data_IF_621252344813
#
_entry.id   IF_621252344813
#
_cell.length_a   1.000
_cell.length_b   1.000
_cell.length_c   1.000
_cell.angle_alpha   90.00
_cell.angle_beta   90.00
_cell.angle_gamma   90.00
#
_symmetry.space_group_name_H-M   'P 1'
#
loop_
_entity.id
_entity.type
_entity.pdbx_description
1 polymer ?
#
# COMPACT_ATOMS: atom_id res chain seq x y z
N UNK A 1 29.59 -13.14 0.69
CA UNK A 1 29.24 -11.77 0.57
C UNK A 1 28.27 -11.17 1.51
N UNK A 2 28.37 -10.00 2.10
CA UNK A 2 27.36 -9.69 3.33
C UNK A 2 26.51 -8.25 2.91
N UNK A 3 25.34 -8.39 3.06
CA UNK A 3 24.79 -6.91 3.04
C UNK A 3 24.20 -6.38 4.02
N UNK A 4 24.58 -5.86 4.66
CA UNK A 4 23.66 -4.67 5.65
C UNK A 4 22.43 -3.87 5.12
N UNK A 5 21.46 -4.27 5.41
CA UNK A 5 20.30 -2.98 5.34
C UNK A 5 21.02 -1.92 6.03
N UNK A 6 20.20 -0.97 5.40
CA UNK A 6 20.48 0.08 5.87
C UNK A 6 19.41 -0.13 7.39
N UNK A 7 17.73 0.01 6.83
CA UNK A 7 16.91 -0.09 7.73
C UNK A 7 16.04 -1.30 7.31
N UNK A 8 15.34 -2.21 8.50
CA UNK A 8 14.81 -2.93 8.48
C UNK A 8 13.12 -2.40 9.19
N UNK A 9 11.59 -2.79 9.06
CA UNK A 9 10.64 -2.47 9.64
C UNK A 9 10.46 -3.42 10.83
N UNK A 10 10.45 -3.05 11.96
CA UNK A 10 9.80 -3.46 13.43
C UNK A 10 8.68 -4.39 13.15
N UNK A 11 7.89 -3.82 11.83
CA UNK A 11 6.42 -4.68 11.60
C UNK A 11 6.68 -5.97 10.60
N UNK A 12 7.48 -6.59 10.69
CA UNK A 12 8.04 -7.88 10.53
C UNK A 12 7.82 -8.72 10.90
N UNK A 13 6.63 -9.31 10.30
CA UNK A 13 6.79 -10.55 11.09
C UNK A 13 7.37 -11.82 11.01
N UNK A 14 7.25 -12.02 13.16
CA UNK A 14 8.64 -12.69 12.87
C UNK A 14 8.02 -14.61 12.44
N UNK A 15 9.06 -14.85 11.19
CA UNK A 15 8.61 -15.96 10.77
C UNK A 15 10.53 -16.24 10.78
N UNK A 16 10.92 -17.72 10.89
CA UNK A 16 11.71 -18.36 10.27
C UNK A 16 11.34 -19.31 9.30
N UNK A 17 12.43 -19.66 8.38
CA UNK A 17 12.10 -20.50 7.42
C UNK A 17 12.38 -19.94 5.74
N UNK A 18 11.95 -21.19 4.56
CA UNK A 18 12.20 -20.48 2.85
C UNK A 18 11.31 -19.43 2.74
N UNK A 19 11.24 -18.82 1.95
CA UNK A 19 10.82 -17.44 1.07
C UNK A 19 11.03 -17.35 -0.74
N UNK A 20 9.98 -17.63 -0.68
CA UNK A 20 10.58 -17.65 -2.50
C UNK A 20 9.86 -16.10 -3.33
N UNK A 21 10.94 -15.67 -4.31
CA UNK A 21 10.83 -14.43 -5.11
C UNK A 21 9.46 -14.83 -6.07
N UNK A 22 8.69 -13.75 -5.79
CA UNK A 22 7.63 -13.25 -6.45
C UNK A 22 7.44 -12.18 -7.58
N UNK A 23 8.31 -11.42 -7.81
CA UNK A 23 8.47 -9.93 -8.02
C UNK A 23 9.25 -9.53 -7.93
N UNK A 24 10.18 -9.08 -9.33
CA UNK A 24 11.27 -8.24 -9.36
C UNK A 24 10.95 -7.23 -10.21
N UNK A 25 11.03 -5.95 -9.26
CA UNK A 25 10.80 -4.44 -10.54
C UNK A 25 12.04 -3.48 -9.59
N UNK A 26 11.75 -2.75 -10.69
CA UNK A 26 12.53 -1.30 -10.46
C UNK A 26 13.16 -0.80 -9.18
N UNK A 27 12.52 -1.22 -8.56
CA UNK A 27 12.57 0.08 -6.91
C UNK A 27 12.11 -1.23 -5.47
N UNK A 28 11.50 -2.18 -6.63
CA UNK A 28 11.35 -3.10 -5.04
C UNK A 28 11.57 -4.68 -5.30
N UNK A 29 12.31 -5.81 -4.96
CA UNK A 29 11.82 -7.04 -4.50
C UNK A 29 10.81 -7.91 -3.34
N UNK A 30 9.96 -8.14 -4.29
CA UNK A 30 9.04 -9.24 -3.19
C UNK A 30 9.02 -10.74 -3.27
N UNK A 31 9.03 -10.94 -2.09
CA UNK A 31 8.99 -12.69 -1.62
C UNK A 31 7.70 -12.72 -1.17
N UNK A 32 7.28 -14.53 -0.87
CA UNK A 32 6.72 -14.57 -0.06
C UNK A 32 6.71 -15.79 0.67
N UNK A 33 6.49 -15.62 2.23
CA UNK A 33 6.89 -16.87 2.59
C UNK A 33 5.54 -17.96 2.79
N UNK A 34 5.94 -19.14 3.30
CA UNK A 34 4.79 -20.20 3.24
C UNK A 34 3.07 -20.04 3.60
N UNK A 35 3.44 -18.96 4.71
CA UNK A 35 2.03 -18.42 5.14
C UNK A 35 1.21 -17.20 4.48
N UNK A 36 1.71 -17.01 3.09
CA UNK A 36 1.33 -16.21 2.06
C UNK A 36 1.53 -14.77 2.47
N UNK A 37 2.60 -14.83 3.33
CA UNK A 37 3.02 -13.14 3.68
C UNK A 37 4.01 -12.55 2.73
N UNK A 38 4.14 -11.22 2.43
CA UNK A 38 5.07 -10.36 1.58
C UNK A 38 6.05 -9.85 2.42
N UNK A 39 7.13 -9.90 1.94
CA UNK A 39 8.58 -9.62 2.33
C UNK A 39 8.72 -8.96 1.21
N UNK A 40 9.45 -7.88 1.50
CA UNK A 40 9.87 -6.36 0.42
C UNK A 40 11.10 -5.96 1.09
N UNK A 41 12.51 -5.90 -0.58
CA UNK A 41 13.34 -5.34 -0.55
C UNK A 41 13.18 -3.58 -1.54
N UNK A 42 13.45 -2.75 -0.57
CA UNK A 42 13.45 -1.93 -0.99
C UNK A 42 14.65 -0.97 -1.58
N UNK A 43 14.36 -0.10 -2.77
CA UNK A 43 15.87 0.81 -2.97
C UNK A 43 15.94 1.48 -2.16
N UNK A 44 17.31 2.10 -1.76
CA UNK A 44 17.35 3.12 -1.04
C UNK A 44 16.48 4.29 -1.92
N UNK A 45 16.09 5.76 -1.24
CA UNK A 45 14.99 6.59 -1.57
C UNK A 45 13.82 6.11 -2.27
N UNK A 46 13.50 4.99 -1.89
CA UNK A 46 11.96 4.89 -2.51
C UNK A 46 11.19 4.67 -1.35
N UNK A 47 11.72 4.77 0.02
CA UNK A 47 10.61 4.77 1.49
C UNK A 47 11.04 3.00 1.68
N UNK A 48 10.12 2.78 2.76
CA UNK A 48 9.93 1.30 3.37
C UNK A 48 8.53 1.45 3.34
N UNK A 49 8.43 0.15 3.77
CA UNK A 49 7.36 -0.50 3.74
C UNK A 49 7.08 -1.34 5.20
N UNK A 50 5.95 -1.46 5.79
CA UNK A 50 5.67 -2.44 7.11
C UNK A 50 6.71 -4.09 6.91
N UNK A 51 6.41 -4.74 5.53
CA UNK A 51 7.13 -5.61 5.89
C UNK A 51 8.48 -5.49 5.18
N UNK A 52 8.71 -4.59 5.41
CA UNK A 52 9.89 -4.26 4.19
C UNK A 52 11.60 -3.83 4.71
N UNK A 53 12.72 -4.47 3.28
CA UNK A 53 14.11 -3.91 4.25
C UNK A 53 14.57 -2.72 2.99
N UNK A 54 15.43 -2.41 3.65
CA UNK A 54 16.05 -0.97 3.01
C UNK A 54 17.62 -0.96 2.52
N UNK A 55 17.46 -1.50 1.46
CA UNK A 55 18.53 -1.73 0.79
C UNK A 55 19.62 -0.45 0.15
N UNK A 56 20.56 -0.16 0.48
CA UNK A 56 21.83 0.77 -0.35
C UNK A 56 21.37 0.36 -1.93
N UNK A 57 21.71 1.26 -2.78
CA UNK A 57 21.35 1.15 -4.08
C UNK A 57 21.95 -0.11 -4.65
N UNK A 58 23.79 -0.02 -4.72
CA UNK A 58 24.21 -0.82 -4.85
C UNK A 58 23.80 -2.42 -4.51
N UNK A 59 23.73 -2.67 -3.41
CA UNK A 59 23.42 -3.87 -2.78
C UNK A 59 22.06 -4.32 -3.13
N UNK A 60 21.22 -3.25 -3.32
CA UNK A 60 19.78 -3.45 -3.75
C UNK A 60 20.15 -4.60 -5.50
N UNK A 61 21.05 -3.80 -5.72
CA UNK A 61 21.31 -4.10 -7.72
C UNK A 61 21.83 -5.63 -7.73
N UNK A 62 22.87 -5.66 -6.58
CA UNK A 62 23.95 -6.80 -7.24
C UNK A 62 22.75 -8.20 -6.33
N UNK A 63 21.67 -7.79 -5.45
CA UNK A 63 20.35 -8.74 -4.89
C UNK A 63 19.60 -8.74 -5.94
N UNK A 64 19.30 -7.42 -6.94
CA UNK A 64 18.36 -8.02 -7.71
C UNK A 64 18.69 -8.73 -8.90
N UNK A 65 20.20 -8.71 -9.41
CA UNK A 65 20.44 -9.79 -10.40
C UNK A 65 20.92 -11.32 -10.37
N UNK A 66 20.52 -11.24 -8.87
CA UNK A 66 20.24 -13.10 -8.26
C UNK A 66 19.07 -13.72 -7.82
N UNK A 67 18.22 -12.38 -8.17
CA UNK A 67 16.63 -12.86 -8.32
C UNK A 67 16.33 -13.18 -9.62
N UNK A 68 15.62 -14.46 -9.00
CA UNK A 68 14.91 -15.32 -10.07
C UNK A 68 13.63 -16.14 -9.52
N UNK A 69 12.33 -16.79 -9.94
CA UNK A 69 11.61 -17.38 -9.67
C UNK A 69 11.57 -18.53 -8.87
N UNK A 70 12.92 -19.52 -8.75
CA UNK A 70 13.51 -20.36 -8.49
C UNK A 70 14.56 -20.34 -7.31
N UNK A 71 14.87 -19.08 -6.98
CA UNK A 71 16.02 -18.80 -5.51
C UNK A 71 14.64 -18.73 -4.40
N UNK A 72 15.28 -19.78 -3.51
CA UNK A 72 15.13 -19.64 -2.50
C UNK A 72 15.97 -19.01 -1.58
N UNK A 73 15.67 -18.64 -0.67
CA UNK A 73 15.74 -17.39 0.90
C UNK A 73 15.25 -17.74 1.93
N UNK A 74 16.27 -18.13 3.02
CA UNK A 74 15.96 -18.49 3.90
C UNK A 74 16.29 -17.17 5.75
N UNK A 75 15.56 -17.07 6.04
CA UNK A 75 15.25 -16.41 7.37
C UNK A 75 15.15 -17.08 8.55
N UNK A 76 16.74 -16.74 9.30
CA UNK A 76 16.73 -17.23 10.34
C UNK A 76 17.17 -16.23 11.49
N UNK A 77 17.02 -16.06 12.94
CA UNK A 77 17.76 -15.20 13.42
C UNK A 77 17.64 -13.60 12.93
N UNK A 78 16.77 -12.53 12.17
CA UNK A 78 16.75 -11.59 11.71
C UNK A 78 18.12 -11.45 10.59
N UNK A 79 18.47 -12.79 9.97
CA UNK A 79 19.41 -13.01 8.87
C UNK A 79 18.94 -13.61 8.01
N UNK A 80 18.82 -13.47 6.86
CA UNK A 80 18.49 -14.16 5.40
C UNK A 80 19.62 -14.80 4.81
N UNK A 81 19.89 -15.86 4.88
CA UNK A 81 20.66 -16.65 3.85
C UNK A 81 20.20 -16.55 2.24
N UNK A 82 21.06 -16.41 1.47
CA UNK A 82 20.94 -16.36 -0.27
C UNK A 82 22.03 -17.19 -0.79
N UNK A 83 21.78 -18.83 -1.39
CA UNK A 83 22.42 -19.22 -1.66
C UNK A 83 23.25 -19.80 -0.71
N UNK A 84 24.72 -20.46 -1.11
CA UNK A 84 25.48 -20.66 -0.13
C UNK A 84 26.97 -19.44 -0.18
N UNK A 85 26.54 -18.27 -0.49
CA UNK A 85 27.66 -17.72 -0.34
C UNK A 85 26.78 -15.88 -0.43
N UNK A 86 25.88 -15.53 -0.16
CA UNK A 86 25.17 -14.43 0.55
C UNK A 86 24.20 -14.17 1.59
N UNK A 87 24.97 -13.35 2.68
CA UNK A 87 23.83 -13.05 3.62
C UNK A 87 23.37 -11.86 4.08
N UNK A 88 22.13 -11.48 4.07
CA UNK A 88 21.64 -10.28 4.23
C UNK A 88 21.17 -10.02 5.90
N UNK A 89 21.95 -9.06 6.46
CA UNK A 89 21.58 -8.68 7.87
C UNK A 89 20.75 -7.78 8.49
N UNK A 90 19.83 -7.55 8.99
CA UNK A 90 19.00 -6.57 9.50
C UNK A 90 19.66 -4.86 10.05
N UNK A 91 19.04 -3.83 9.21
CA UNK A 91 19.79 -2.49 9.63
C UNK A 91 19.33 -2.27 10.96
N UNK A 92 19.10 -0.78 11.01
CA UNK A 92 18.60 -0.09 11.59
C UNK A 92 17.18 -0.08 12.19
N UNK A 93 16.56 -0.46 13.21
CA UNK A 93 14.92 -1.37 12.90
C UNK A 93 13.87 0.34 13.34
N UNK A 94 13.07 0.39 12.19
CA UNK A 94 12.11 1.35 12.22
C UNK A 94 10.95 0.67 12.11
N UNK A 95 9.96 1.98 13.45
CA UNK A 95 8.37 1.76 13.58
C UNK A 95 7.92 2.41 12.76
N UNK A 96 7.03 1.95 11.74
CA UNK A 96 6.14 2.29 10.64
C UNK A 96 4.89 2.91 11.09
N UNK A 97 4.58 2.77 12.50
CA UNK A 97 3.45 3.19 13.01
C UNK A 97 3.15 4.34 12.16
N UNK A 98 1.77 4.55 11.70
CA UNK A 98 1.24 6.24 11.43
C UNK A 98 0.45 6.54 13.10
N UNK A 99 0.72 7.79 13.01
CA UNK A 99 0.93 8.36 13.84
C UNK A 99 -1.04 8.57 13.86
N UNK A 100 -1.58 8.56 14.91
CA UNK A 100 -2.64 8.31 14.80
C UNK A 100 -3.64 9.57 14.59
N UNK A 101 -2.73 10.66 14.32
CA UNK A 101 -3.51 12.10 14.80
C UNK A 101 -2.75 12.71 13.34
N UNK A 102 -3.47 12.77 12.28
CA UNK A 102 -3.37 14.06 11.09
C UNK A 102 -4.47 15.07 10.54
N UNK A 103 -4.57 15.87 11.59
CA UNK A 103 -5.75 17.00 11.33
C UNK A 103 -5.02 17.75 9.53
N UNK A 104 -6.32 17.06 8.75
CA UNK A 104 -6.26 17.84 7.42
C UNK A 104 -7.10 18.59 7.24
N UNK A 105 -7.08 19.75 7.18
CA UNK A 105 -7.65 20.71 6.71
C UNK A 105 -8.18 20.66 5.23
N UNK A 106 -9.36 20.10 4.70
CA UNK A 106 -10.17 19.16 3.88
C UNK A 106 -10.93 20.84 2.90
N UNK A 107 -11.02 22.27 3.34
CA UNK A 107 -11.88 23.00 3.44
C UNK A 107 -11.43 23.43 1.64
N UNK A 108 -9.73 23.25 1.34
CA UNK A 108 -9.82 23.65 0.31
C UNK A 108 -9.87 22.74 -0.93
N UNK A 109 -10.14 21.18 -0.71
CA UNK A 109 -11.02 20.32 -1.45
C UNK A 109 -12.34 20.90 -2.25
N UNK A 110 -12.85 21.53 -1.56
CA UNK A 110 -14.43 22.60 -1.97
C UNK A 110 -14.12 23.46 -3.22
N UNK A 111 -12.86 24.50 -2.93
CA UNK A 111 -12.28 24.90 -4.16
C UNK A 111 -11.66 24.51 -4.93
N UNK A 112 -10.99 23.24 -4.85
CA UNK A 112 -10.61 22.46 -6.27
C UNK A 112 -11.62 21.66 -7.14
N UNK A 113 -12.52 21.20 -6.35
CA UNK A 113 -13.64 20.63 -7.01
C UNK A 113 -14.80 21.52 -7.73
N UNK A 114 -14.27 22.84 -7.74
CA UNK A 114 -15.33 24.08 -8.09
C UNK A 114 -14.40 24.34 -9.53
N UNK A 115 -12.82 24.43 -9.24
CA UNK A 115 -12.25 24.85 -10.62
C UNK A 115 -12.16 23.76 -11.34
N UNK A 116 -12.89 21.67 -11.71
CA UNK A 116 -12.65 21.41 -11.90
C UNK A 116 -13.54 21.71 -13.56
N UNK A 117 -12.55 21.33 -14.38
CA UNK A 117 -13.36 20.97 -15.88
C UNK A 117 -14.33 19.48 -15.76
N UNK A 118 -15.33 20.37 -16.54
CA UNK A 118 -16.91 19.26 -16.44
C UNK A 118 -16.08 18.49 -17.67
N UNK A 119 -15.55 18.22 -17.87
CA UNK A 119 -15.03 16.98 -18.99
C UNK A 119 -13.90 15.94 -18.12
N UNK A 120 -13.64 16.38 -16.76
CA UNK A 120 -13.21 15.44 -16.05
C UNK A 120 -14.30 14.09 -15.62
N UNK A 121 -14.57 13.35 -16.10
CA UNK A 121 -15.47 12.20 -14.77
C UNK A 121 -14.98 11.00 -14.22
N UNK A 122 -15.72 10.77 -13.64
CA UNK A 122 -15.55 9.60 -12.37
C UNK A 122 -16.37 8.41 -12.68
N UNK A 123 -15.56 7.99 -14.18
CA UNK A 123 -16.12 6.72 -14.67
C UNK A 123 -17.56 6.77 -14.81
N UNK A 124 -18.68 5.89 -14.37
CA UNK A 124 -19.94 5.57 -14.48
C UNK A 124 -20.73 6.58 -13.65
N UNK A 125 -19.99 7.59 -12.75
CA UNK A 125 -21.19 8.58 -11.72
C UNK A 125 -20.66 9.98 -11.93
N UNK A 126 -20.17 10.35 -13.89
CA UNK A 126 -20.11 11.94 -14.50
C UNK A 126 -19.05 12.29 -13.84
N UNK A 127 -19.54 13.47 -14.74
CA UNK A 127 -18.72 14.75 -14.27
C UNK A 127 -18.32 14.46 -12.75
N UNK A 128 -16.54 14.96 -12.22
CA UNK A 128 -16.10 14.86 -10.47
C UNK A 128 -16.60 16.33 -9.93
N UNK A 129 -16.59 17.31 -10.75
CA UNK A 129 -17.14 18.54 -10.44
C UNK A 129 -18.75 18.80 -9.92
N UNK A 130 -19.49 17.31 -9.77
CA UNK A 130 -20.84 17.22 -9.60
C UNK A 130 -20.78 16.51 -8.40
N UNK A 131 -19.80 16.24 -7.55
CA UNK A 131 -19.29 15.29 -6.87
C UNK A 131 -20.54 15.50 -5.04
N UNK A 132 -21.20 16.42 -4.74
CA UNK A 132 -22.20 16.83 -4.32
C UNK A 132 -23.47 15.69 -4.43
N UNK A 133 -24.00 15.82 -5.49
CA UNK A 133 -24.82 14.50 -6.22
C UNK A 133 -24.23 13.08 -6.51
N UNK A 134 -23.35 13.01 -6.98
CA UNK A 134 -21.83 11.84 -6.37
C UNK A 134 -22.50 11.20 -5.28
N UNK A 135 -22.38 12.12 -4.33
CA UNK A 135 -22.50 11.91 -2.68
C UNK A 135 -23.76 10.84 -2.34
N UNK A 136 -24.89 11.74 -2.97
CA UNK A 136 -26.26 11.38 -2.96
C UNK A 136 -26.40 9.88 -3.62
N UNK A 137 -25.36 9.47 -4.42
CA UNK A 137 -25.94 8.08 -4.59
C UNK A 137 -26.33 7.02 -3.56
N UNK A 138 -27.11 5.86 -3.19
CA UNK A 138 -26.56 4.70 -2.94
C UNK A 138 -25.94 3.70 -2.50
N UNK A 139 -25.06 3.52 -4.38
CA UNK A 139 -23.90 3.04 -4.41
C UNK A 139 -22.54 3.26 -3.64
N UNK A 140 -22.65 4.95 -3.68
CA UNK A 140 -21.63 5.58 -2.56
C UNK A 140 -21.89 5.84 -1.73
N UNK A 141 -22.90 5.81 -0.58
CA UNK A 141 -23.65 5.58 0.78
C UNK A 141 -22.73 4.41 0.84
N UNK A 142 -23.41 3.48 0.38
CA UNK A 142 -22.90 2.02 0.78
C UNK A 142 -21.51 1.78 0.81
N UNK A 143 -21.02 2.03 -0.22
CA UNK A 143 -19.22 1.96 -0.59
C UNK A 143 -18.83 2.71 0.88
N UNK A 144 -19.12 4.31 1.27
CA UNK A 144 -18.60 4.34 2.13
C UNK A 144 -18.99 3.86 3.85
N UNK A 145 -20.25 3.01 3.91
CA UNK A 145 -20.74 2.86 5.38
C UNK A 145 -19.34 1.10 5.25
N UNK A 146 -19.33 0.38 4.21
CA UNK A 146 -18.33 -0.48 4.40
C UNK A 146 -17.19 -0.02 4.20
N UNK A 147 -17.03 0.76 4.17
CA UNK A 147 -15.29 1.45 3.91
C UNK A 147 -14.70 1.59 5.94
N UNK A 148 -16.27 2.25 6.03
CA UNK A 148 -15.46 2.40 8.13
C UNK A 148 -16.15 0.80 8.55
N UNK A 149 -17.35 0.29 8.32
CA UNK A 149 -16.89 -1.09 8.57
C UNK A 149 -15.24 -2.04 8.43
N UNK A 150 -14.78 -1.72 7.28
CA UNK A 150 -13.10 -2.12 7.12
C UNK A 150 -12.50 -1.38 7.92
N UNK A 151 -12.68 -0.49 8.37
CA UNK A 151 -11.77 0.49 9.01
C UNK A 151 -11.73 0.29 10.16
N UNK A 152 -13.55 -0.50 10.96
CA UNK A 152 -13.31 -0.85 12.17
C UNK A 152 -12.71 -2.19 12.33
N UNK A 153 -11.75 -2.78 11.81
CA UNK A 153 -12.20 -4.36 11.36
C UNK A 153 -12.74 -5.75 11.00
N UNK A 154 -13.80 -5.11 10.46
CA UNK A 154 -15.03 -5.91 10.35
C UNK A 154 -14.30 -6.37 8.39
N UNK A 155 -15.22 -7.79 8.54
CA UNK A 155 -15.01 -8.54 7.03
C UNK A 155 -15.92 -7.58 6.49
N UNK A 156 -15.76 -7.06 5.13
CA UNK A 156 -16.31 -6.70 4.02
C UNK A 156 -16.36 -7.39 2.67
N UNK A 157 -17.21 -7.47 2.14
CA UNK A 157 -17.44 -8.11 0.37
C UNK A 157 -17.39 -6.71 0.04
N UNK A 158 -16.09 -6.76 -0.99
CA UNK A 158 -15.93 -5.79 -2.01
C UNK A 158 -16.58 -5.95 -3.23
N UNK A 159 -17.05 -7.21 -3.65
CA UNK A 159 -17.60 -7.90 -5.09
C UNK A 159 -18.16 -7.05 -5.98
N UNK A 160 -18.76 -6.10 -5.19
CA UNK A 160 -20.08 -5.44 -6.28
C UNK A 160 -19.71 -4.38 -6.67
N UNK A 161 -18.63 -3.82 -6.52
CA UNK A 161 -17.74 -2.89 -6.85
C UNK A 161 -16.46 -3.26 -7.82
N UNK A 162 -16.02 -4.48 -8.00
CA UNK A 162 -15.30 -4.87 -8.84
C UNK A 162 -15.78 -4.58 -9.86
N UNK A 163 -14.72 -4.21 -10.90
CA UNK A 163 -15.28 -4.02 -12.70
C UNK A 163 -16.18 -3.26 -13.17
N UNK A 164 -16.34 -2.17 -12.39
CA UNK A 164 -17.79 -0.69 -12.39
C UNK A 164 -17.12 0.43 -13.47
N UNK A 165 -15.77 0.40 -13.63
CA UNK A 165 -14.87 1.27 -14.18
C UNK A 165 -15.12 0.68 -15.89
N UNK A 166 -14.84 2.17 -17.08
CA UNK A 166 -14.05 1.91 -18.25
C UNK A 166 -12.67 1.61 -18.16
N UNK A 167 -12.21 0.25 -17.72
CA UNK A 167 -10.24 0.45 -17.54
C UNK A 167 -10.56 -0.94 -17.18
N UNK A 168 -9.04 -0.82 -16.74
CA UNK A 168 -8.52 -2.25 -16.15
C UNK A 168 -8.92 -2.00 -14.43
N UNK A 169 -8.51 -3.38 -13.78
CA UNK A 169 -9.43 -3.93 -12.80
C UNK A 169 -9.01 -2.41 -11.66
N UNK A 170 -9.12 -1.86 -10.89
CA UNK A 170 -8.22 -0.41 -10.09
C UNK A 170 -7.43 -1.11 -9.11
N UNK A 171 -6.04 -0.90 -9.13
CA UNK A 171 -5.17 -1.05 -8.17
C UNK A 171 -5.56 -0.64 -6.99
N UNK A 172 -4.69 -1.51 -5.85
CA UNK A 172 -5.43 -1.02 -4.72
C UNK A 172 -5.19 0.46 -4.11
N UNK A 173 -4.73 0.95 -4.87
CA UNK A 173 -4.58 2.85 -4.79
C UNK A 173 -5.52 3.00 -5.27
N UNK A 174 -5.77 3.50 -6.45
CA UNK A 174 -7.36 3.68 -6.86
C UNK A 174 -8.78 3.10 -6.06
N UNK A 175 -8.73 2.14 -5.78
CA UNK A 175 -9.75 1.80 -4.85
C UNK A 175 -9.84 2.44 -3.01
N UNK A 176 -8.63 2.98 -2.31
CA UNK A 176 -8.24 3.25 -1.60
C UNK A 176 -8.84 4.76 -1.89
N UNK A 177 -8.17 5.46 -2.90
CA UNK A 177 -8.60 6.99 -3.30
C UNK A 177 -9.94 7.57 -3.51
N UNK A 178 -10.71 6.63 -3.89
CA UNK A 178 -12.09 6.12 -4.62
C UNK A 178 -12.98 6.07 -3.18
N UNK A 179 -12.89 5.84 -1.87
CA UNK A 179 -13.44 4.96 -0.73
C UNK A 179 -13.13 6.77 0.18
N UNK A 180 -12.09 6.93 -0.04
CA UNK A 180 -11.35 8.53 0.36
C UNK A 180 -12.23 9.35 0.28
N UNK A 181 -12.10 9.31 -1.09
CA UNK A 181 -13.02 10.39 -1.68
C UNK A 181 -14.44 10.13 -1.49
N UNK A 182 -15.10 8.98 -1.51
CA UNK A 182 -16.56 8.91 -1.09
C UNK A 182 -16.89 9.37 0.56
N UNK A 183 -16.10 8.89 1.54
CA UNK A 183 -16.02 9.43 2.96
C UNK A 183 -15.83 10.87 3.26
N UNK A 184 -15.31 11.75 2.01
CA UNK A 184 -15.16 12.71 2.49
C UNK A 184 -16.46 13.39 1.74
N UNK A 185 -16.66 12.97 0.92
CA UNK A 185 -18.53 12.91 0.33
C UNK A 185 -19.24 12.93 1.39
N UNK A 186 -19.50 12.34 2.43
CA UNK A 186 -20.22 11.86 3.27
C UNK A 186 -20.39 12.57 4.19
N UNK A 187 -18.62 13.21 5.31
CA UNK A 187 -18.70 14.05 6.24
C UNK A 187 -17.51 15.28 5.63
N UNK A 188 -18.27 16.42 4.56
CA UNK A 188 -17.01 17.16 3.79
C UNK A 188 -16.70 18.38 5.17
N UNK A 189 -17.23 18.36 5.94
CA UNK A 189 -17.11 19.68 7.42
C UNK A 189 -16.39 18.83 8.23
N UNK A 190 -16.62 17.43 8.23
CA UNK A 190 -15.56 17.15 9.61
C UNK A 190 -14.06 16.65 9.34
N UNK A 191 -13.07 17.24 10.27
CA UNK A 191 -11.56 16.84 10.39
C UNK A 191 -12.59 15.26 10.49
N UNK A 192 -11.53 14.23 9.56
CA UNK A 192 -11.41 13.02 9.80
C UNK A 192 -10.54 12.26 11.20
N UNK A 193 -11.79 12.62 12.23
CA UNK A 193 -10.58 11.94 13.53
C UNK A 193 -10.12 10.32 12.79
N UNK A 194 -9.10 10.18 13.75
CA UNK A 194 -8.84 8.84 13.53
C UNK A 194 -8.67 7.94 11.52
N UNK A 195 -7.55 9.01 11.17
CA UNK A 195 -7.53 8.45 9.44
C UNK A 195 -6.13 7.48 9.42
N UNK A 196 -5.83 7.25 10.27
CA UNK A 196 -4.50 6.29 10.64
C UNK A 196 -4.65 5.40 12.27
#
# INVERSE_FOLDING_TARGET
MQIQALQTSQHIFAFEGEFKCVGIYEHALNFICPQQRLITFHRQGRGLSPMGWLLKQADFDSLAKQCHPALKMRMKNNQIAIADNMTLIAGDSENLRLQDKATLDLRWLESFFSLLSPVIATGLYGPLKNYRQIARLDEIKLLTKLFYHQLSGKAVNWAMFIGKGPGLTPSSDDMLVGMLFAHYLAEPEKSIEHFF
#
